data_IF_336902303356
#
_entry.id   IF_336902303356
#
_cell.length_a   1.000
_cell.length_b   1.000
_cell.length_c   1.000
_cell.angle_alpha   90.00
_cell.angle_beta   90.00
_cell.angle_gamma   90.00
#
_symmetry.space_group_name_H-M   'P 1'
#
loop_
_entity.id
_entity.type
_entity.pdbx_description
1 polymer ?
#
# COMPACT_ATOMS: atom_id res chain seq x y z
N UNK A 1 13.10 -17.35 -0.41
CA UNK A 1 13.83 -16.83 -0.61
C UNK A 1 13.63 -15.65 -0.83
N UNK A 2 13.45 -14.42 -1.41
CA UNK A 2 13.53 -13.20 -1.58
C UNK A 2 12.76 -12.97 -0.33
N UNK A 3 11.69 -12.72 0.55
CA UNK A 3 11.31 -12.70 1.45
C UNK A 3 12.18 -12.79 2.80
N UNK A 4 13.50 -13.55 2.77
CA UNK A 4 13.75 -14.20 3.77
C UNK A 4 15.18 -13.56 3.65
N UNK A 5 15.43 -13.19 2.51
CA UNK A 5 16.77 -11.54 2.19
C UNK A 5 16.61 -10.84 2.87
N UNK A 6 15.25 -10.19 2.68
CA UNK A 6 14.89 -8.76 2.70
C UNK A 6 15.36 -8.64 4.27
N UNK A 7 14.40 -9.88 5.12
CA UNK A 7 13.97 -9.76 6.50
C UNK A 7 15.83 -9.74 6.84
N UNK A 8 16.58 -10.65 6.73
CA UNK A 8 18.08 -10.88 7.23
C UNK A 8 19.25 -9.35 6.66
N UNK A 9 18.80 -8.93 5.68
CA UNK A 9 19.02 -7.41 5.12
C UNK A 9 18.84 -6.42 6.81
N UNK A 10 17.34 -6.27 6.83
CA UNK A 10 16.69 -5.51 7.77
C UNK A 10 17.46 -6.10 9.39
N UNK A 11 17.50 -7.03 9.67
CA UNK A 11 18.39 -7.72 11.27
C UNK A 11 19.75 -6.70 10.75
N UNK A 12 20.62 -6.74 10.08
CA UNK A 12 21.90 -5.94 10.06
C UNK A 12 21.36 -4.44 10.07
N UNK A 13 20.71 -3.82 9.17
CA UNK A 13 20.43 -2.40 9.66
C UNK A 13 20.02 -2.16 10.72
N UNK A 14 18.79 -2.32 11.27
CA UNK A 14 17.91 -1.99 12.15
C UNK A 14 18.52 -1.79 13.41
N UNK A 15 20.03 -1.76 13.72
CA UNK A 15 20.52 -1.75 14.81
C UNK A 15 19.78 -1.85 16.18
N UNK A 16 19.07 -2.63 16.34
CA UNK A 16 18.34 -3.85 17.40
C UNK A 16 16.99 -2.45 17.90
N UNK A 17 16.88 -1.90 16.52
CA UNK A 17 15.18 -1.20 16.59
C UNK A 17 14.18 -1.93 16.48
N UNK A 18 12.51 -1.75 16.81
CA UNK A 18 11.57 -2.89 17.12
C UNK A 18 11.50 -2.65 15.07
N UNK A 19 11.20 -4.02 14.41
CA UNK A 19 10.60 -3.58 12.75
C UNK A 19 9.46 -4.83 12.99
N UNK A 20 8.62 -4.86 11.80
CA UNK A 20 7.29 -5.52 11.19
C UNK A 20 6.98 -5.68 9.79
N UNK A 21 6.52 -6.50 9.99
CA UNK A 21 6.31 -7.44 8.41
C UNK A 21 4.68 -7.06 8.20
N UNK A 22 4.20 -6.98 6.70
CA UNK A 22 3.20 -6.91 6.02
C UNK A 22 2.94 -8.35 5.33
N UNK A 23 1.92 -9.06 5.49
CA UNK A 23 1.71 -10.26 4.59
C UNK A 23 0.21 -10.06 4.54
N UNK A 24 0.23 -9.84 2.61
CA UNK A 24 -1.16 -9.99 2.29
C UNK A 24 -2.13 -11.02 2.46
N UNK A 25 -2.73 -11.34 3.16
CA UNK A 25 -3.56 -12.58 3.08
C UNK A 25 -5.33 -11.86 2.57
N UNK A 26 -5.24 -11.68 1.03
CA UNK A 26 -6.57 -11.08 0.68
C UNK A 26 -8.10 -12.08 1.13
N UNK A 27 -9.00 -11.43 1.18
CA UNK A 27 -10.13 -12.66 2.11
C UNK A 27 -11.42 -12.56 0.67
N UNK A 28 -10.92 -12.24 -0.51
CA UNK A 28 -11.82 -12.27 -1.59
C UNK A 28 -10.92 -12.33 -2.74
N UNK A 29 -10.90 -12.84 -3.43
CA UNK A 29 -10.24 -13.34 -5.54
C UNK A 29 -10.81 -13.84 -6.06
N UNK A 30 -10.22 -13.94 -7.37
CA UNK A 30 -11.10 -15.16 -8.74
C UNK A 30 -10.37 -15.91 -8.15
N UNK A 31 -10.95 -17.23 -8.38
CA UNK A 31 -10.55 -18.33 -8.26
C UNK A 31 -10.33 -19.05 -6.39
N UNK A 32 -10.78 -17.97 -5.55
CA UNK A 32 -10.54 -18.42 -4.24
C UNK A 32 -11.48 -20.05 -3.87
N UNK A 33 -10.74 -20.93 -3.15
CA UNK A 33 -11.45 -21.88 -2.99
C UNK A 33 -11.37 -23.09 -4.26
N UNK A 34 -10.81 -23.01 -4.83
CA UNK A 34 -11.09 -23.07 -6.38
C UNK A 34 -9.21 -23.57 -6.68
N UNK A 35 -9.06 -24.72 -7.34
CA UNK A 35 -7.71 -25.05 -7.89
C UNK A 35 -7.31 -24.71 -9.19
N UNK A 36 -7.09 -23.15 -9.58
CA UNK A 36 -7.57 -22.55 -10.60
C UNK A 36 -5.08 -22.30 -10.65
N UNK A 37 -4.87 -22.62 -11.73
CA UNK A 37 -3.58 -22.35 -12.09
C UNK A 37 -3.26 -21.31 -12.31
N UNK A 38 -1.85 -20.39 -12.38
CA UNK A 38 -1.57 -19.12 -13.08
C UNK A 38 -2.23 -19.13 -14.55
N UNK A 39 -1.78 -20.71 -15.01
CA UNK A 39 -2.19 -19.92 -16.79
C UNK A 39 -4.13 -20.28 -16.99
N UNK A 40 -4.71 -21.07 -16.21
CA UNK A 40 -5.99 -21.24 -15.95
C UNK A 40 -7.01 -18.98 -15.48
N UNK A 41 -6.36 -18.98 -14.65
CA UNK A 41 -6.07 -17.35 -14.39
C UNK A 41 -5.70 -16.27 -15.93
N UNK A 42 -4.70 -16.84 -16.24
CA UNK A 42 -4.44 -16.52 -17.69
C UNK A 42 -5.31 -16.52 -18.74
N UNK A 43 -5.96 -17.45 -18.87
CA UNK A 43 -7.02 -18.01 -20.46
C UNK A 43 -8.43 -17.23 -19.58
N UNK A 44 -8.58 -16.46 -18.66
CA UNK A 44 -9.69 -15.73 -18.13
C UNK A 44 -9.58 -14.45 -18.55
N UNK A 45 -8.46 -13.47 -18.84
CA UNK A 45 -8.43 -11.99 -19.47
C UNK A 45 -8.50 -12.40 -20.65
N UNK A 46 -10.32 -11.45 -20.97
CA UNK A 46 -10.25 -10.95 -22.48
C UNK A 46 -9.17 -10.10 -23.16
N UNK A 47 -8.97 -10.56 -24.89
CA UNK A 47 -8.11 -10.19 -25.87
C UNK A 47 -8.26 -8.60 -25.62
N UNK A 48 -9.79 -7.79 -25.34
CA UNK A 48 -9.57 -6.62 -25.22
C UNK A 48 -8.64 -5.78 -24.45
N UNK A 49 -8.74 -6.40 -23.29
CA UNK A 49 -7.54 -5.66 -22.34
C UNK A 49 -6.39 -5.84 -22.50
N UNK A 50 -5.78 -7.14 -23.55
CA UNK A 50 -4.41 -7.27 -23.39
C UNK A 50 -4.37 -5.96 -24.95
N UNK A 51 -4.99 -6.32 -25.70
CA UNK A 51 -4.95 -5.17 -26.76
C UNK A 51 -4.74 -3.50 -26.07
N UNK A 52 -6.04 -3.50 -25.17
CA UNK A 52 -5.94 -1.91 -24.43
C UNK A 52 -4.63 -1.72 -24.54
N UNK A 53 -4.08 -2.61 -23.26
CA UNK A 53 -2.73 -2.71 -22.57
C UNK A 53 -2.03 -2.23 -23.73
N UNK A 54 -1.45 -2.89 -25.04
CA UNK A 54 -0.65 -3.09 -25.67
C UNK A 54 -0.76 -1.61 -26.72
N UNK A 55 -2.33 -1.49 -26.57
CA UNK A 55 -2.11 0.30 -27.23
C UNK A 55 -1.34 1.08 -26.64
N UNK A 56 -1.57 1.25 -25.53
CA UNK A 56 -1.43 2.14 -24.50
C UNK A 56 0.36 2.19 -24.65
N UNK A 57 0.51 0.99 -24.12
CA UNK A 57 2.32 0.92 -24.54
C UNK A 57 2.57 1.62 -25.74
N UNK A 58 2.34 1.01 -26.87
CA UNK A 58 2.95 1.40 -27.98
C UNK A 58 2.88 2.99 -28.29
N UNK A 59 1.79 4.08 -27.89
CA UNK A 59 1.49 5.04 -27.64
C UNK A 59 2.90 6.13 -27.81
N UNK A 60 3.41 5.16 -26.36
CA UNK A 60 4.45 5.80 -26.10
C UNK A 60 5.52 5.08 -26.35
N UNK A 61 5.39 4.87 -27.72
CA UNK A 61 7.02 3.97 -27.90
C UNK A 61 7.68 3.18 -27.04
N UNK A 62 6.74 2.16 -26.60
CA UNK A 62 7.17 0.95 -25.68
C UNK A 62 6.72 -0.05 -26.62
N UNK A 63 7.40 -1.24 -27.17
CA UNK A 63 6.84 -2.57 -27.80
C UNK A 63 6.27 -3.62 -26.80
N UNK A 64 4.88 -4.01 -27.02
CA UNK A 64 4.33 -4.79 -26.05
C UNK A 64 4.81 -6.10 -26.95
N UNK A 65 5.34 -6.58 -27.92
CA UNK A 65 5.97 -8.08 -28.05
C UNK A 65 6.36 -8.60 -27.23
N UNK A 66 7.52 -8.20 -26.31
CA UNK A 66 8.39 -8.68 -25.27
C UNK A 66 7.04 -9.08 -24.09
N UNK A 67 6.04 -8.50 -23.67
CA UNK A 67 4.91 -8.88 -22.95
C UNK A 67 4.78 -10.22 -22.76
N UNK A 68 4.58 -11.09 -23.85
CA UNK A 68 4.22 -12.44 -24.41
C UNK A 68 5.51 -13.16 -23.61
N UNK A 69 6.73 -12.50 -23.87
CA UNK A 69 7.80 -13.52 -23.55
C UNK A 69 8.07 -13.35 -22.16
N UNK A 70 7.87 -12.43 -21.26
CA UNK A 70 7.58 -12.42 -19.52
C UNK A 70 6.64 -13.00 -19.07
N UNK A 71 5.67 -12.80 -19.77
CA UNK A 71 4.29 -13.69 -19.34
C UNK A 71 4.76 -15.35 -18.90
N UNK A 72 5.88 -15.62 -20.02
CA UNK A 72 6.16 -16.90 -19.53
C UNK A 72 7.47 -17.60 -18.47
N UNK A 73 7.46 -16.08 -17.98
CA UNK A 73 8.69 -16.34 -16.98
C UNK A 73 8.49 -16.58 -15.49
N UNK A 74 9.20 -17.28 -15.01
CA UNK A 74 9.40 -17.83 -13.45
C UNK A 74 9.33 -16.55 -12.58
N UNK A 75 9.85 -15.65 -13.19
CA UNK A 75 10.50 -14.21 -12.32
C UNK A 75 8.30 -13.47 -12.15
N UNK A 76 7.60 -13.97 -13.05
CA UNK A 76 5.97 -13.31 -13.14
C UNK A 76 5.87 -14.01 -11.50
N UNK A 77 6.47 -15.53 -11.34
CA UNK A 77 5.88 -16.29 -10.63
C UNK A 77 6.46 -15.62 -9.14
N UNK A 78 7.58 -15.32 -9.25
CA UNK A 78 8.06 -14.63 -7.81
C UNK A 78 7.85 -13.55 -7.62
N UNK A 79 7.19 -12.61 -8.29
CA UNK A 79 7.13 -11.18 -8.20
C UNK A 79 5.18 -11.22 -7.91
N UNK A 80 4.64 -11.86 -8.69
CA UNK A 80 3.00 -12.28 -8.05
C UNK A 80 3.16 -13.33 -6.84
N UNK A 81 4.00 -14.10 -6.85
CA UNK A 81 3.98 -14.63 -5.67
C UNK A 81 3.44 -14.27 -4.35
N UNK A 82 3.73 -12.69 -3.93
CA UNK A 82 3.01 -12.27 -2.74
C UNK A 82 2.00 -11.79 -3.15
N UNK A 83 1.15 -11.96 -4.34
CA UNK A 83 -0.58 -11.42 -4.27
C UNK A 83 -1.36 -12.67 -4.74
N UNK A 84 -0.70 -13.49 -5.89
CA UNK A 84 -1.39 -14.21 -6.76
C UNK A 84 -0.86 -15.96 -6.54
N UNK A 85 0.48 -16.03 -6.31
CA UNK A 85 1.39 -17.54 -5.93
C UNK A 85 1.37 -18.07 -4.54
N UNK A 86 1.31 -17.60 -3.50
CA UNK A 86 1.22 -17.84 -2.58
C UNK A 86 -0.15 -18.13 -1.78
N UNK A 87 -0.89 -18.89 -2.04
CA UNK A 87 -2.34 -19.08 -1.84
C UNK A 87 -1.96 -19.29 -0.09
N UNK A 88 -2.87 -19.16 0.54
CA UNK A 88 -3.07 -19.23 2.08
C UNK A 88 -1.74 -19.65 2.67
N UNK A 89 -1.31 -20.93 2.47
CA UNK A 89 -0.21 -21.74 2.79
C UNK A 89 1.07 -21.16 2.66
N UNK A 90 1.90 -20.70 1.84
CA UNK A 90 2.77 -19.47 1.24
C UNK A 90 2.58 -18.39 2.18
N UNK A 91 1.86 -17.84 2.46
CA UNK A 91 1.67 -16.62 3.23
C UNK A 91 1.96 -17.48 4.87
N UNK A 92 1.41 -18.45 4.93
CA UNK A 92 1.68 -18.87 6.51
C UNK A 92 3.51 -19.26 6.01
N UNK A 93 3.84 -19.64 5.33
CA UNK A 93 5.38 -20.20 5.40
C UNK A 93 6.06 -19.16 5.34
N UNK A 94 5.79 -17.69 4.49
CA UNK A 94 6.75 -16.46 4.99
C UNK A 94 6.15 -15.67 5.98
N UNK A 95 5.44 -16.15 7.25
CA UNK A 95 5.22 -15.78 7.90
C UNK A 95 5.90 -16.68 9.12
N UNK A 96 5.92 -17.81 8.94
CA UNK A 96 7.01 -18.74 9.70
C UNK A 96 8.36 -18.33 9.55
N UNK A 97 8.40 -17.98 8.39
CA UNK A 97 10.22 -17.72 8.51
C UNK A 97 10.58 -15.92 9.34
N UNK A 98 9.39 -15.27 9.01
CA UNK A 98 8.97 -13.69 9.86
C UNK A 98 9.30 -13.96 10.89
N UNK A 99 8.60 -14.94 11.83
CA UNK A 99 8.66 -15.39 13.29
C UNK A 99 10.11 -15.95 13.85
N UNK A 100 11.26 -16.91 12.80
CA UNK A 100 12.19 -17.02 12.85
C UNK A 100 13.67 -15.99 12.94
N UNK A 101 12.87 -14.62 12.74
CA UNK A 101 13.81 -13.16 13.20
C UNK A 101 13.03 -12.16 14.13
N UNK A 102 14.13 -11.00 14.76
CA UNK A 102 13.34 -10.56 16.06
C UNK A 102 12.04 -9.33 15.85
N UNK A 103 10.96 -9.73 14.88
CA UNK A 103 9.83 -9.06 14.32
C UNK A 103 9.22 -8.29 15.51
N UNK A 104 8.88 -7.35 15.43
CA UNK A 104 7.84 -6.67 16.82
C UNK A 104 6.30 -6.89 16.34
N UNK A 105 5.91 -6.63 15.22
CA UNK A 105 4.54 -6.39 14.19
C UNK A 105 4.22 -7.65 12.79
N UNK A 106 3.36 -7.82 13.19
CA UNK A 106 2.85 -8.73 12.04
C UNK A 106 1.27 -7.54 11.51
N UNK A 107 1.76 -6.96 9.99
CA UNK A 107 0.25 -6.46 9.90
C UNK A 107 -0.31 -7.24 8.65
N UNK A 108 -1.74 -7.31 8.21
CA UNK A 108 -2.05 -7.64 7.16
C UNK A 108 -3.41 -6.41 6.44
N UNK A 109 -2.73 -6.07 5.37
CA UNK A 109 -3.48 -5.16 4.37
C UNK A 109 -4.55 -4.88 3.88
N UNK A 110 -5.53 -6.83 3.85
CA UNK A 110 -6.73 -6.69 2.90
C UNK A 110 -7.34 -8.17 3.33
N UNK A 111 -8.00 -7.05 4.18
CA UNK A 111 -9.28 -7.72 5.16
C UNK A 111 -8.95 -8.51 6.80
N UNK A 112 -10.14 -9.42 6.62
CA UNK A 112 -9.27 -10.05 8.26
C UNK A 112 -8.24 -10.48 8.54
N UNK A 113 -7.32 -10.99 9.13
CA UNK A 113 -6.44 -11.69 9.19
C UNK A 113 -7.18 -13.56 9.29
N UNK A 114 -6.26 -14.26 9.06
CA UNK A 114 -6.85 -15.37 8.98
C UNK A 114 -6.30 -15.85 10.79
N UNK A 115 -7.30 -16.90 11.13
CA UNK A 115 -7.42 -17.68 12.54
C UNK A 115 -5.51 -17.66 13.24
N UNK A 116 -5.45 -18.58 11.83
CA UNK A 116 -3.74 -19.21 12.13
C UNK A 116 -2.86 -18.24 12.25
N UNK A 117 -2.88 -16.99 11.68
CA UNK A 117 -1.84 -15.45 11.72
C UNK A 117 -2.12 -15.36 13.28
N UNK A 118 -3.22 -15.15 13.81
CA UNK A 118 -3.74 -14.69 15.12
C UNK A 118 -3.20 -15.25 16.32
N UNK A 119 -3.26 -16.54 15.72
CA UNK A 119 -2.61 -17.92 16.52
C UNK A 119 -1.06 -17.72 16.74
N UNK A 120 -0.41 -17.83 15.02
CA UNK A 120 0.61 -17.48 15.24
C UNK A 120 1.16 -16.09 16.45
N UNK A 121 1.36 -14.82 15.98
CA UNK A 121 0.76 -13.73 16.57
C UNK A 121 1.18 -13.96 18.14
N UNK A 122 0.01 -14.42 18.58
CA UNK A 122 0.04 -15.11 19.94
C UNK A 122 1.39 -16.02 20.75
N UNK A 123 1.80 -17.00 20.05
CA UNK A 123 2.56 -18.27 20.33
C UNK A 123 3.72 -17.63 20.44
N UNK A 124 3.75 -16.66 18.94
CA UNK A 124 5.69 -15.85 19.13
C UNK A 124 5.57 -14.13 20.30
N UNK A 125 4.10 -14.28 20.62
CA UNK A 125 4.11 -12.77 21.76
C UNK A 125 4.35 -11.52 20.57
N UNK A 126 3.80 -11.95 19.34
CA UNK A 126 3.71 -10.25 18.55
C UNK A 126 2.89 -10.30 18.63
N UNK A 127 2.26 -8.76 18.29
CA UNK A 127 0.71 -8.41 17.77
C UNK A 127 0.34 -8.10 16.45
N UNK A 128 -0.46 -8.52 15.82
CA UNK A 128 -1.27 -8.43 14.49
C UNK A 128 -1.92 -7.21 14.57
N UNK A 129 -2.05 -6.94 13.53
CA UNK A 129 -2.31 -5.43 13.07
C UNK A 129 -3.09 -5.94 11.93
N UNK A 130 -3.93 -4.95 11.54
CA UNK A 130 -5.17 -4.70 10.41
C UNK A 130 -5.25 -3.88 10.04
N UNK A 131 -5.15 -3.54 8.54
CA UNK A 131 -5.90 -2.17 7.59
C UNK A 131 -7.26 -1.88 7.09
N UNK A 132 -7.96 -0.88 7.74
CA UNK A 132 -9.25 -0.73 7.98
C UNK A 132 -9.57 0.36 6.89
N UNK A 133 -10.70 0.57 5.91
CA UNK A 133 -11.15 1.88 5.24
C UNK A 133 -12.86 1.73 5.05
N UNK A 134 -13.04 0.97 6.44
CA UNK A 134 -14.85 1.98 7.12
C UNK A 134 -14.74 0.88 8.52
N UNK A 135 -15.73 1.63 9.34
CA UNK A 135 -16.44 1.23 10.29
C UNK A 135 -16.41 -0.28 10.81
N UNK A 136 -17.43 -1.00 9.88
CA UNK A 136 -17.74 -2.13 10.10
C UNK A 136 -16.66 -3.11 10.17
N UNK A 137 -15.66 -2.62 8.73
CA UNK A 137 -14.42 -3.76 8.72
C UNK A 137 -13.62 -3.61 10.18
N UNK A 138 -13.59 -2.26 11.13
CA UNK A 138 -12.59 -2.18 12.44
C UNK A 138 -13.42 -2.65 13.59
N UNK A 139 -14.78 -3.38 13.34
CA UNK A 139 -15.66 -4.12 14.22
C UNK A 139 -15.54 -5.54 14.04
N UNK A 140 -15.00 -5.43 12.65
CA UNK A 140 -14.99 -7.29 12.47
C UNK A 140 -13.68 -7.65 12.73
N UNK A 141 -12.79 -7.01 12.89
CA UNK A 141 -11.32 -6.86 13.25
C UNK A 141 -11.09 -6.88 14.90
N UNK A 142 -11.95 -6.43 15.56
CA UNK A 142 -11.52 -6.31 17.37
C UNK A 142 -12.45 -7.58 17.33
N UNK A 143 -13.59 -7.97 17.02
CA UNK A 143 -14.69 -9.41 17.25
C UNK A 143 -13.51 -10.85 16.62
N UNK A 144 -12.96 -10.45 15.84
CA UNK A 144 -11.72 -11.34 15.53
C UNK A 144 -10.17 -11.86 16.16
N UNK A 145 -10.15 -10.55 17.19
CA UNK A 145 -9.19 -10.86 17.82
C UNK A 145 -7.86 -9.98 17.68
N UNK A 146 -8.16 -9.02 16.77
CA UNK A 146 -6.68 -8.08 16.24
C UNK A 146 -6.13 -7.05 17.19
N UNK A 147 -5.36 -7.09 17.60
CA UNK A 147 -3.89 -6.53 18.18
C UNK A 147 -4.35 -4.56 17.88
N UNK A 148 -4.24 -4.57 16.85
CA UNK A 148 -3.79 -3.14 16.63
C UNK A 148 -5.36 -2.60 15.35
N UNK A 149 -5.94 -1.49 15.11
CA UNK A 149 -6.50 -1.65 14.00
C UNK A 149 -6.09 -0.32 13.28
N UNK A 150 -5.58 -0.09 12.24
CA UNK A 150 -4.86 0.79 11.51
C UNK A 150 -5.75 0.91 10.71
N UNK A 151 -6.69 2.42 10.48
CA UNK A 151 -7.41 3.49 10.37
C UNK A 151 -6.99 4.39 9.11
N UNK A 152 -7.05 3.43 7.76
CA UNK A 152 -6.81 4.20 6.40
C UNK A 152 -7.75 4.81 6.03
N UNK A 153 -7.76 6.15 5.90
CA UNK A 153 -8.96 7.07 5.03
C UNK A 153 -8.77 6.74 3.28
N UNK A 154 -9.48 7.37 2.66
CA UNK A 154 -9.26 7.52 1.22
C UNK A 154 -8.33 8.39 0.74
N UNK A 155 -7.43 9.26 1.76
CA UNK A 155 -6.51 9.86 0.86
C UNK A 155 -5.26 8.62 0.99
N UNK A 156 -5.32 7.65 1.59
CA UNK A 156 -3.94 6.97 1.31
C UNK A 156 -3.58 6.27 0.58
N UNK A 157 -2.23 6.25 -0.06
CA UNK A 157 -1.90 5.28 -1.22
C UNK A 157 -2.11 4.10 -1.32
N UNK A 158 -2.16 3.07 -2.53
CA UNK A 158 -2.48 1.47 -2.46
C UNK A 158 -4.30 1.76 -1.99
N UNK A 159 -4.51 0.07 -2.20
CA UNK A 159 -5.91 -0.07 -1.63
C UNK A 159 -6.07 0.79 -0.28
N UNK A 160 -7.44 1.85 -0.95
CA UNK A 160 -8.06 2.40 0.37
C UNK A 160 -9.71 2.77 -0.44
N UNK A 161 -10.51 2.87 1.11
CA UNK A 161 -11.54 2.90 0.99
C UNK A 161 -12.42 4.50 0.48
N UNK A 162 -13.75 4.72 0.77
CA UNK A 162 -14.09 6.00 0.43
C UNK A 162 -14.18 7.04 1.06
N UNK A 163 -14.07 6.62 2.50
CA UNK A 163 -14.43 7.73 3.74
C UNK A 163 -12.93 8.00 3.99
N UNK A 164 -12.98 9.84 4.23
CA UNK A 164 -12.01 10.25 4.51
C UNK A 164 -11.17 10.16 5.74
N UNK A 165 -9.76 10.27 6.27
CA UNK A 165 -8.93 9.92 7.37
C UNK A 165 -9.94 10.92 8.37
N UNK A 166 -10.25 12.33 8.55
CA UNK A 166 -11.03 12.99 9.47
C UNK A 166 -12.02 12.59 9.54
N UNK A 167 -12.97 11.93 8.84
CA UNK A 167 -13.98 11.04 9.53
C UNK A 167 -14.04 9.30 9.69
N UNK A 168 -12.89 9.09 9.41
CA UNK A 168 -13.20 7.39 9.77
C UNK A 168 -12.73 7.08 10.96
N UNK A 169 -11.45 7.96 11.29
CA UNK A 169 -10.78 8.11 12.76
C UNK A 169 -11.66 7.89 13.93
N UNK A 170 -12.38 9.01 13.78
CA UNK A 170 -13.26 9.09 15.41
C UNK A 170 -14.56 8.16 15.29
N UNK A 171 -15.15 7.98 13.94
CA UNK A 171 -16.04 6.77 13.52
C UNK A 171 -15.61 5.59 14.36
N UNK A 172 -14.52 5.23 13.88
CA UNK A 172 -14.12 3.80 14.33
C UNK A 172 -13.73 3.84 15.75
N UNK A 173 -13.31 5.04 16.41
CA UNK A 173 -12.84 5.10 17.65
C UNK A 173 -14.27 4.38 18.55
N UNK A 174 -15.39 5.50 18.49
CA UNK A 174 -16.74 5.53 18.86
C UNK A 174 -17.21 4.04 18.56
N UNK A 175 -17.10 3.52 17.33
CA UNK A 175 -17.63 1.87 17.31
C UNK A 175 -16.61 0.65 17.88
N UNK A 176 -15.63 1.22 18.34
CA UNK A 176 -14.77 0.01 19.01
C UNK A 176 -14.34 0.60 20.90
N UNK A 177 -15.67 1.79 21.26
CA UNK A 177 -15.97 1.75 22.23
C UNK A 177 -16.04 0.54 23.41
N UNK A 178 -17.09 -0.02 22.96
CA UNK A 178 -17.04 -1.69 23.59
C UNK A 178 -16.54 -2.56 23.73
N UNK A 179 -15.23 -2.55 22.64
CA UNK A 179 -14.01 -3.37 22.73
C UNK A 179 -13.04 -3.72 23.14
N UNK A 180 -12.99 -2.77 24.26
CA UNK A 180 -11.43 -2.74 25.10
C UNK A 180 -10.20 -1.03 24.36
N UNK A 181 -9.46 -1.29 25.36
CA UNK A 181 -8.24 -0.28 24.52
C UNK A 181 -7.61 -0.78 23.58
N UNK A 182 -8.19 -1.08 22.24
CA UNK A 182 -7.66 -1.73 21.09
C UNK A 182 -7.43 -0.05 20.31
N UNK A 183 -5.93 -0.30 20.39
CA UNK A 183 -4.99 0.98 19.59
C UNK A 183 -5.45 0.85 18.53
N UNK A 184 -5.72 2.31 18.09
CA UNK A 184 -5.80 2.92 16.18
C UNK A 184 -4.66 3.90 16.10
N UNK A 185 -4.34 3.37 14.77
CA UNK A 185 -2.55 4.21 14.36
C UNK A 185 -3.80 4.03 12.95
N UNK A 186 -3.69 6.27 12.84
CA UNK A 186 -4.28 6.31 11.71
C UNK A 186 -3.21 6.61 10.71
N UNK A 187 -4.40 6.21 9.26
CA UNK A 187 -3.04 6.26 8.19
C UNK A 187 -3.90 6.75 6.88
N UNK A 188 -3.20 7.44 5.99
CA UNK A 188 -3.77 7.43 4.57
C UNK A 188 -3.93 9.11 4.39
N UNK A 189 -3.26 9.92 3.81
CA UNK A 189 -2.70 11.02 3.56
C UNK A 189 -1.86 11.89 4.69
N UNK A 190 -1.34 11.69 5.71
CA UNK A 190 -0.57 12.01 6.96
C UNK A 190 1.00 12.08 6.19
N UNK A 191 1.41 12.71 6.34
CA UNK A 191 2.69 13.07 5.55
C UNK A 191 3.34 14.33 6.81
N UNK A 192 2.94 14.93 7.45
CA UNK A 192 3.30 15.85 8.64
C UNK A 192 3.02 15.44 10.33
N UNK A 193 3.38 16.48 11.07
CA UNK A 193 3.05 16.25 12.50
C UNK A 193 2.16 16.75 12.45
N UNK A 194 2.25 17.92 11.99
CA UNK A 194 0.55 18.97 12.18
C UNK A 194 -0.93 17.72 11.74
N UNK A 195 -0.64 16.63 11.32
CA UNK A 195 -1.93 16.28 10.39
C UNK A 195 -1.68 14.61 11.60
N UNK A 196 -0.55 14.17 12.08
CA UNK A 196 -0.26 13.25 13.32
C UNK A 196 -1.06 14.25 14.72
N UNK A 197 -0.52 15.05 14.88
CA UNK A 197 -1.14 16.10 15.71
C UNK A 197 -2.79 15.76 16.41
N UNK A 198 -3.39 16.35 14.94
CA UNK A 198 -4.66 16.65 14.28
C UNK A 198 -5.64 15.29 14.60
N UNK A 199 -4.78 14.02 13.98
CA UNK A 199 -5.11 12.80 14.02
C UNK A 199 -5.69 11.78 15.74
N UNK A 200 -4.26 12.45 16.18
CA UNK A 200 -4.06 12.23 17.18
C UNK A 200 -5.42 12.73 18.48
N UNK A 201 -5.52 13.60 17.92
CA UNK A 201 -7.10 14.73 18.86
C UNK A 201 -8.25 14.49 18.58
N UNK A 202 -8.75 13.43 17.64
CA UNK A 202 -9.67 12.72 16.92
C UNK A 202 -9.75 11.54 17.44
N UNK A 203 -8.51 10.81 18.29
CA UNK A 203 -8.58 9.76 19.27
C UNK A 203 -7.90 8.07 18.79
N UNK A 204 -7.22 8.66 17.37
CA UNK A 204 -5.93 8.02 17.19
C UNK A 204 -4.65 7.74 18.83
N UNK A 205 -4.25 6.34 18.55
CA UNK A 205 -3.55 6.31 19.58
C UNK A 205 -1.73 7.01 18.90
N UNK A 206 -1.60 6.77 17.47
CA UNK A 206 -0.35 7.10 16.21
C UNK A 206 -0.96 7.58 15.55
N UNK A 207 0.10 6.99 14.56
CA UNK A 207 0.14 7.17 12.87
C UNK A 207 0.98 6.06 12.45
N UNK A 208 0.21 5.48 10.91
CA UNK A 208 0.97 4.79 9.97
C UNK A 208 0.79 5.60 8.79
N UNK A 209 2.53 6.17 8.37
CA UNK A 209 2.99 6.83 7.12
C UNK A 209 3.50 5.93 6.26
N UNK A 210 3.34 5.93 4.93
CA UNK A 210 4.13 5.65 3.78
C UNK A 210 4.72 6.33 2.84
N UNK A 211 3.78 7.14 2.57
CA UNK A 211 4.18 8.36 1.31
C UNK A 211 5.24 9.00 1.40
N UNK A 212 5.07 9.68 2.33
CA UNK A 212 6.16 10.69 3.08
C UNK A 212 7.34 9.96 3.24
N UNK A 213 7.65 8.59 3.04
CA UNK A 213 9.45 8.41 2.83
C UNK A 213 9.30 7.86 1.57
N UNK A 214 8.39 7.77 0.55
CA UNK A 214 8.76 7.14 -0.76
C UNK A 214 10.13 8.19 -1.45
N UNK A 215 9.91 9.46 -1.45
CA UNK A 215 10.73 10.39 -2.01
C UNK A 215 12.03 10.82 -1.17
N UNK A 216 12.27 10.30 0.13
CA UNK A 216 13.30 9.80 0.56
C UNK A 216 15.03 9.10 0.23
N UNK A 217 16.14 10.01 0.92
CA UNK A 217 17.30 9.82 -0.41
C UNK A 217 17.43 8.00 0.21
N UNK A 218 16.67 7.35 1.04
CA UNK A 218 17.37 5.95 1.06
C UNK A 218 15.87 5.45 0.73
N UNK A 219 15.04 5.16 0.15
CA UNK A 219 14.12 4.89 -1.04
C UNK A 219 14.85 4.43 -1.85
N UNK A 220 13.93 3.46 -1.85
CA UNK A 220 14.42 2.29 -3.18
C UNK A 220 13.21 3.16 -4.55
N UNK A 221 12.81 4.02 -4.60
CA UNK A 221 11.73 4.38 -5.26
C UNK A 221 12.69 5.04 -6.54
N UNK A 222 12.03 4.78 -7.53
CA UNK A 222 13.07 5.56 -8.86
C UNK A 222 13.13 6.87 -9.29
N UNK A 223 14.71 7.69 -9.39
CA UNK A 223 14.36 8.82 -9.36
C UNK A 223 13.08 9.75 -10.16
N UNK A 224 12.58 9.04 -11.00
CA UNK A 224 11.55 9.54 -11.80
C UNK A 224 10.63 9.68 -10.82
N UNK A 225 10.06 8.81 -10.45
CA UNK A 225 8.85 8.68 -9.63
C UNK A 225 9.01 9.63 -7.95
N UNK A 226 10.44 9.84 -7.77
CA UNK A 226 10.83 10.70 -6.57
C UNK A 226 10.35 11.64 -7.39
N UNK A 227 11.04 12.55 -8.34
CA UNK A 227 10.81 13.73 -9.27
C UNK A 227 9.38 14.43 -9.27
N UNK A 228 8.46 12.86 -9.60
CA UNK A 228 7.06 13.37 -10.01
C UNK A 228 6.37 13.23 -8.34
N UNK A 229 6.77 12.67 -7.26
CA UNK A 229 6.39 12.80 -6.38
C UNK A 229 6.66 14.15 -5.78
N UNK A 230 7.66 14.71 -5.47
CA UNK A 230 7.83 16.18 -5.33
C UNK A 230 6.94 17.28 -6.30
N UNK A 231 7.20 17.22 -7.01
CA UNK A 231 6.55 18.12 -8.05
C UNK A 231 4.67 17.80 -8.29
N UNK A 232 4.60 16.66 -7.29
CA UNK A 232 2.41 17.11 -7.28
C UNK A 232 2.39 17.52 -6.52
N UNK A 233 1.15 18.04 -6.79
CA UNK A 233 -0.42 18.09 -5.76
C UNK A 233 -0.61 17.52 -5.27
N UNK A 234 -1.79 17.18 -4.25
CA UNK A 234 -2.52 16.49 -3.48
C UNK A 234 -3.65 15.99 -4.54
N UNK A 235 -3.73 16.59 -6.21
CA UNK A 235 -4.87 16.75 -6.89
C UNK A 235 -4.10 16.04 -7.80
N UNK A 236 -3.06 15.68 -7.75
CA UNK A 236 -2.43 14.42 -8.79
C UNK A 236 -2.15 13.18 -8.21
N UNK A 237 -2.95 13.12 -7.21
CA UNK A 237 -3.20 11.16 -6.99
C UNK A 237 -4.95 10.95 -7.91
N UNK A 238 -4.95 9.68 -8.25
CA UNK A 238 -5.88 9.22 -8.97
C UNK A 238 -6.21 7.98 -7.83
N UNK A 239 -7.20 7.79 -7.13
CA UNK A 239 -8.28 6.85 -6.59
C UNK A 239 -8.70 6.19 -8.12
N UNK A 240 -8.24 4.47 -8.36
CA UNK A 240 -8.45 4.10 -9.67
C UNK A 240 -8.70 2.75 -9.71
N UNK A 241 -9.43 2.14 -10.76
CA UNK A 241 -9.17 0.40 -10.42
C UNK A 241 -7.98 -0.29 -11.37
N UNK A 242 -7.43 0.80 -12.38
CA UNK A 242 -6.52 0.44 -13.61
C UNK A 242 -5.22 -0.76 -13.14
N UNK A 243 -5.31 -0.70 -11.67
CA UNK A 243 -4.10 -1.69 -11.90
C UNK A 243 -4.54 -2.90 -11.05
N UNK A 244 -5.00 -3.11 -10.11
CA UNK A 244 -5.44 -4.06 -9.10
C UNK A 244 -7.00 -4.56 -9.13
N UNK A 245 -7.68 -4.06 -10.30
CA UNK A 245 -9.25 -4.00 -10.59
C UNK A 245 -10.12 -3.81 -9.05
N UNK A 246 -9.33 -3.42 -8.00
CA UNK A 246 -9.67 -3.09 -6.64
C UNK A 246 -9.24 -1.14 -7.02
N UNK A 247 -9.82 -0.20 -5.99
CA UNK A 247 -9.52 0.89 -5.62
C UNK A 247 -8.88 1.06 -4.94
N UNK A 248 -7.80 1.51 -5.44
CA UNK A 248 -6.28 1.86 -4.75
C UNK A 248 -6.06 3.23 -5.74
N UNK A 249 -5.27 3.98 -4.95
CA UNK A 249 -4.59 5.55 -5.05
C UNK A 249 -3.14 5.48 -5.39
N UNK A 250 -2.98 6.12 -6.70
CA UNK A 250 -1.66 6.17 -7.12
C UNK A 250 -1.05 7.83 -8.13
N UNK A 251 -0.13 7.69 -8.25
CA UNK A 251 0.07 8.91 -8.57
C UNK A 251 -0.36 9.03 -10.36
N UNK A 252 -1.42 10.54 -10.86
CA UNK A 252 -1.55 10.28 -11.80
C UNK A 252 -0.69 10.21 -13.03
N UNK A 253 -0.72 9.62 -14.05
CA UNK A 253 -0.38 9.05 -15.47
C UNK A 253 -1.14 8.88 -16.77
N UNK A 254 -0.83 8.93 -17.95
CA UNK A 254 -1.37 8.70 -18.85
C UNK A 254 -1.78 6.97 -18.98
N UNK A 255 -1.08 6.35 -18.09
CA UNK A 255 -1.68 5.01 -17.94
C UNK A 255 -2.39 5.23 -16.95
N UNK A 256 -3.38 5.64 -15.96
CA UNK A 256 -4.26 5.44 -15.39
C UNK A 256 -5.26 6.40 -16.17
N UNK A 257 -4.68 8.14 -16.66
CA UNK A 257 -5.79 8.38 -17.45
C UNK A 257 -6.60 7.60 -18.71
N UNK A 258 -5.33 6.41 -19.69
CA UNK A 258 -5.97 5.80 -20.66
C UNK A 258 -7.16 4.40 -19.61
N UNK A 259 -7.01 3.78 -18.37
CA UNK A 259 -7.79 3.35 -17.86
C UNK A 259 -9.40 4.02 -17.52
N UNK A 260 -9.13 5.24 -17.00
CA UNK A 260 -10.28 6.23 -16.71
C UNK A 260 -11.22 6.90 -17.85
N UNK A 261 -10.63 6.63 -19.18
CA UNK A 261 -11.25 6.68 -20.51
C UNK A 261 -12.45 6.02 -20.45
N UNK A 262 -13.42 6.91 -21.47
CA UNK A 262 -14.73 6.35 -21.75
C UNK A 262 -14.52 4.93 -22.62
N UNK A 263 -13.32 5.04 -23.74
CA UNK A 263 -12.84 3.61 -24.51
C UNK A 263 -12.42 2.63 -23.88
N UNK A 264 -12.26 2.83 -22.27
CA UNK A 264 -11.45 1.75 -21.33
C UNK A 264 -12.38 0.10 -21.64
N UNK A 265 -12.07 -0.43 -21.70
CA UNK A 265 -12.45 -1.93 -21.04
C UNK A 265 -12.80 -2.17 -19.41
N UNK A 266 -13.92 -2.29 -18.49
CA UNK A 266 -13.83 -2.37 -17.00
C UNK A 266 -12.91 -2.77 -16.33
N UNK A 267 -11.69 -2.34 -15.80
CA UNK A 267 -10.92 -3.11 -15.01
C UNK A 267 -11.59 -4.36 -14.67
N UNK A 268 -10.62 -5.40 -15.04
CA UNK A 268 -11.10 -7.25 -14.53
C UNK A 268 -10.78 -7.15 -12.93
N UNK A 269 -12.05 -8.00 -12.36
CA UNK A 269 -11.73 -8.41 -10.44
C UNK A 269 -10.13 -9.06 -10.51
N UNK A 270 -9.53 -8.57 -9.53
CA UNK A 270 -8.48 -9.31 -9.05
C UNK A 270 -8.65 -10.71 -8.39
N UNK A 271 -7.47 -11.38 -9.11
CA UNK A 271 -6.09 -11.02 -9.59
C UNK A 271 -6.32 -10.72 -11.22
N UNK A 272 -6.86 -10.95 -12.05
CA UNK A 272 -6.89 -11.13 -13.35
C UNK A 272 -6.56 -9.35 -13.94
N UNK A 273 -6.94 -8.30 -13.28
CA UNK A 273 -6.18 -7.05 -13.59
C UNK A 273 -4.80 -6.95 -13.21
N UNK A 274 -4.67 -7.39 -12.39
CA UNK A 274 -3.22 -7.41 -11.72
C UNK A 274 -2.61 -7.66 -12.81
N UNK A 275 -2.66 -9.19 -13.16
CA UNK A 275 -2.13 -9.83 -14.59
C UNK A 275 -1.61 -8.96 -15.78
N UNK A 276 -2.85 -8.16 -16.07
CA UNK A 276 -2.46 -7.71 -17.04
C UNK A 276 -1.66 -6.48 -17.02
N UNK A 277 -1.73 -5.65 -15.82
CA UNK A 277 -1.43 -4.17 -15.47
C UNK A 277 -0.16 -4.29 -15.02
N UNK A 278 0.63 -5.37 -13.95
CA UNK A 278 1.58 -5.25 -13.74
C UNK A 278 2.94 -5.94 -14.72
N UNK A 279 2.96 -6.49 -15.22
CA UNK A 279 3.68 -7.05 -16.09
C UNK A 279 3.97 -5.32 -17.50
N UNK A 280 3.37 -4.67 -17.72
CA UNK A 280 3.13 -3.75 -18.35
C UNK A 280 3.79 -2.35 -17.56
N UNK A 281 3.36 -2.37 -15.95
CA UNK A 281 4.31 -1.27 -15.47
C UNK A 281 5.16 -1.47 -15.42
N UNK A 282 5.80 -3.00 -14.73
CA UNK A 282 7.18 -3.65 -14.59
C UNK A 282 7.97 -2.92 -15.52
N UNK A 283 7.70 -3.17 -16.98
CA UNK A 283 8.51 -2.88 -18.15
C UNK A 283 8.85 -1.19 -17.97
N UNK A 284 7.33 -0.50 -18.00
CA UNK A 284 7.38 0.95 -18.01
C UNK A 284 8.29 1.41 -16.91
N UNK A 285 8.81 0.90 -15.76
CA UNK A 285 9.73 1.35 -14.54
C UNK A 285 10.77 0.53 -15.39
N UNK A 286 11.21 -0.46 -15.72
CA UNK A 286 12.52 -0.82 -16.20
C UNK A 286 13.11 -0.53 -17.54
N UNK A 287 11.94 0.20 -18.37
CA UNK A 287 12.71 1.50 -19.45
C UNK A 287 12.80 2.95 -19.21
N UNK A 288 12.20 3.82 -17.76
CA UNK A 288 12.07 4.45 -17.54
C UNK A 288 13.60 4.80 -16.61
N UNK A 289 13.96 3.89 -15.79
CA UNK A 289 15.36 3.24 -15.42
C UNK A 289 16.56 4.00 -16.49
N UNK A 290 16.25 3.02 -17.37
CA UNK A 290 17.12 3.45 -18.55
C UNK A 290 16.99 4.75 -19.58
N UNK A 291 16.24 5.79 -19.07
CA UNK A 291 15.93 6.71 -19.97
C UNK A 291 14.89 7.38 -20.63
N UNK A 292 14.19 5.85 -21.03
CA UNK A 292 13.21 6.06 -21.83
C UNK A 292 12.22 7.06 -22.00
N UNK A 293 11.87 8.49 -22.81
CA UNK A 293 10.95 9.58 -22.22
C UNK A 293 9.35 8.99 -22.42
N UNK A 294 9.08 8.20 -22.92
CA UNK A 294 7.28 7.56 -23.11
C UNK A 294 7.05 6.78 -21.89
N UNK A 295 8.32 6.12 -21.09
CA UNK A 295 8.20 5.44 -19.84
C UNK A 295 8.31 6.32 -18.77
N UNK A 296 9.06 7.30 -18.77
CA UNK A 296 9.37 7.99 -17.76
C UNK A 296 7.50 8.56 -18.03
N UNK A 297 6.96 8.90 -18.55
CA UNK A 297 5.82 9.46 -18.17
C UNK A 297 4.33 8.70 -18.01
N UNK A 298 4.17 7.25 -18.65
CA UNK A 298 3.71 6.29 -18.26
C UNK A 298 3.94 5.78 -16.81
N UNK A 299 5.13 5.84 -16.11
CA UNK A 299 5.49 5.45 -14.80
C UNK A 299 4.56 6.21 -13.84
N UNK A 300 4.11 5.18 -13.21
CA UNK A 300 3.35 5.62 -11.76
C UNK A 300 3.75 5.18 -10.49
N UNK A 301 3.13 5.42 -9.10
CA UNK A 301 3.67 4.81 -8.19
C UNK A 301 2.06 4.85 -7.00
N UNK A 302 1.99 3.76 -5.88
CA UNK A 302 1.16 3.94 -5.39
C UNK A 302 1.39 5.05 -4.00
N UNK A 303 0.50 6.04 -4.02
CA UNK A 303 0.92 7.15 -3.52
C UNK A 303 -0.22 7.88 -2.66
N UNK A 304 -0.07 8.44 -1.84
CA UNK A 304 -1.71 9.08 -0.96
C UNK A 304 -1.80 10.98 -1.37
N UNK A 305 -2.64 11.11 -1.39
CA UNK A 305 -3.02 12.65 -1.29
C UNK A 305 -1.98 13.31 -0.68
N UNK A 306 -1.84 13.17 0.71
CA UNK A 306 -0.72 14.02 1.35
C UNK A 306 0.89 13.94 0.78
N UNK A 307 1.28 13.59 -0.44
CA UNK A 307 2.11 14.10 -1.32
C UNK A 307 2.55 15.40 -1.53
N UNK A 308 1.03 16.03 -1.72
CA UNK A 308 1.32 17.52 -1.97
C UNK A 308 1.91 18.52 -0.92
N UNK A 309 2.17 18.12 -0.06
CA UNK A 309 2.86 18.32 1.36
C UNK A 309 4.17 18.44 1.14
N UNK A 310 4.55 17.54 1.01
CA UNK A 310 6.13 16.88 0.81
C UNK A 310 7.09 17.67 -0.68
N UNK A 311 7.78 18.55 -0.41
CA UNK A 311 8.28 19.59 -1.39
C UNK A 311 9.54 19.30 -1.83
N UNK A 312 10.62 18.57 -1.08
CA UNK A 312 11.57 17.99 -0.70
C UNK A 312 12.06 16.51 -0.73
N UNK A 313 13.49 16.42 -1.70
CA UNK A 313 14.00 14.94 -1.06
C UNK A 313 14.89 15.24 0.12
N UNK A 314 14.43 14.40 1.68
CA UNK A 314 15.15 14.68 2.81
C UNK A 314 15.25 13.08 2.92
N UNK A 315 16.31 12.94 4.17
CA UNK A 315 16.43 11.52 4.65
C UNK A 315 15.39 11.26 5.54
N UNK A 316 14.97 9.90 5.77
CA UNK A 316 14.16 9.02 6.67
C UNK A 316 13.93 9.89 7.62
N UNK A 317 15.40 10.08 8.41
CA UNK A 317 16.11 10.68 9.86
C UNK A 317 15.29 12.00 10.08
N UNK A 318 15.63 12.68 8.96
CA UNK A 318 14.90 14.22 8.91
C UNK A 318 13.54 14.16 8.74
N UNK A 319 13.05 13.49 7.64
CA UNK A 319 11.79 13.42 8.11
C UNK A 319 10.91 13.10 9.11
N UNK A 320 11.54 12.01 10.07
CA UNK A 320 11.05 11.96 11.50
C UNK A 320 11.24 13.21 12.04
N UNK A 321 12.07 13.95 12.22
CA UNK A 321 12.38 14.82 12.95
C UNK A 321 11.65 15.81 12.62
N UNK A 322 11.27 16.46 11.15
CA UNK A 322 10.16 17.23 11.41
C UNK A 322 8.93 16.83 11.61
N UNK A 323 8.29 15.49 11.61
CA UNK A 323 7.32 15.06 12.40
C UNK A 323 7.14 15.05 13.66
N UNK A 324 8.33 15.20 14.60
CA UNK A 324 8.27 15.75 15.61
C UNK A 324 8.04 17.05 16.09
N UNK A 325 8.69 18.30 15.11
CA UNK A 325 8.83 19.20 15.68
C UNK A 325 7.40 20.15 15.30
N UNK A 326 6.86 19.52 13.95
CA UNK A 326 5.75 20.33 13.55
C UNK A 326 4.28 19.90 14.75
N UNK A 327 4.49 18.35 15.15
CA UNK A 327 3.35 18.03 16.21
C UNK A 327 3.46 18.54 17.19
N UNK A 328 5.14 18.95 17.87
CA UNK A 328 5.29 19.89 19.31
C UNK A 328 4.42 21.14 18.86
N UNK A 329 4.69 22.05 17.57
CA UNK A 329 4.40 22.96 17.34
C UNK A 329 2.72 23.34 17.50
N UNK A 330 2.11 22.15 16.93
CA UNK A 330 0.69 21.96 16.78
C UNK A 330 -0.12 22.21 18.20
N UNK A 331 0.64 21.50 18.72
CA UNK A 331 0.21 21.21 20.53
C UNK A 331 0.29 22.12 21.11
N UNK A 332 1.88 23.12 20.56
CA UNK A 332 1.21 24.36 21.90
C UNK A 332 0.58 25.34 20.31
N UNK A 333 0.39 25.74 19.25
CA UNK A 333 -0.34 26.32 19.12
C UNK A 333 -2.11 25.96 19.53
N UNK A 334 -2.77 24.59 19.41
CA UNK A 334 -3.55 24.45 20.05
C UNK A 334 -3.96 24.73 21.57
N UNK A 335 -2.56 24.42 22.08
CA UNK A 335 -3.12 25.22 23.60
C UNK A 335 -3.04 26.24 24.30
N UNK A 336 -2.35 26.99 23.23
CA UNK A 336 -2.38 28.80 23.28
C UNK A 336 -3.84 29.14 23.20
N UNK A 337 -4.27 28.80 22.93
CA UNK A 337 -6.03 29.12 23.07
C UNK A 337 -6.86 29.21 24.12
N UNK A 338 -6.36 28.26 25.32
CA UNK A 338 -6.56 27.97 26.13
C UNK A 338 -5.72 28.70 27.37
N UNK A 339 -4.72 29.33 27.23
CA UNK A 339 -3.74 30.36 27.55
C UNK A 339 -4.00 31.88 28.36
N UNK A 340 -5.21 32.18 27.44
CA UNK A 340 -5.53 33.55 27.69
C UNK A 340 -6.86 34.22 28.69
N UNK A 341 -7.15 32.89 29.30
CA UNK A 341 -7.92 33.10 30.67
C UNK A 341 -6.82 32.90 32.21
#
# INVERSE_FOLDING_TARGET
MGSEMCIRDRDKHVDGKPYGVDVLVPNSYVGKGENLTTDDLRAMIPQEHRDFRSDILEQYDLQASDLRSSENSKELESNSNGVLGAGLDGAKEVLEVAFSHPISLVANALGVPPKWMLEMGKEHNVPVAALVGAKQHAVKQAEAGVDIIVVSGTEGGGHCGSVSTMVLVPEVRRALKDYGDVPILAAGGICTGEQMAGVMAMGADGVWCASVFLPTTEAETSDNVKEKMIAASSSHTVRSKSRTGKHSRQLSSPWVEAWEGKDAPEPLPMPLQTMVSEPALKKVADQAAIGHEGAKQLETYWVGQGIGLVNETITAGQTVQKFKEEFIDSYERVNGFFSDD
#
